data_IF_291434881299
#
_entry.id   IF_291434881299
#
_cell.length_a   1.000
_cell.length_b   1.000
_cell.length_c   1.000
_cell.angle_alpha   90.00
_cell.angle_beta   90.00
_cell.angle_gamma   90.00
#
_symmetry.space_group_name_H-M   'P 1'
#
loop_
_entity.id
_entity.type
_entity.pdbx_description
1 polymer ?
#
# COMPACT_ATOMS: atom_id res chain seq x y z
N UNK A 1 28.28 -70.37 5.06
CA UNK A 1 27.33 -71.07 5.61
C UNK A 1 26.27 -69.74 6.03
N UNK A 2 24.98 -70.16 5.75
CA UNK A 2 24.67 -69.17 5.27
C UNK A 2 22.79 -68.69 6.34
N UNK A 3 22.16 -67.68 5.18
CA UNK A 3 20.78 -66.72 5.63
C UNK A 3 20.19 -68.07 6.23
N UNK A 4 18.79 -67.57 6.99
CA UNK A 4 17.46 -67.20 6.21
C UNK A 4 16.57 -66.14 6.11
N UNK A 5 16.05 -66.41 5.05
CA UNK A 5 14.79 -64.88 5.08
C UNK A 5 13.47 -66.10 5.27
N UNK A 6 12.35 -66.00 4.90
CA UNK A 6 11.38 -64.83 5.17
C UNK A 6 9.63 -65.21 5.39
N UNK A 7 9.12 -64.62 5.83
CA UNK A 7 7.47 -65.09 5.56
C UNK A 7 6.61 -63.67 6.33
N UNK A 8 6.07 -62.72 5.22
CA UNK A 8 4.44 -62.68 4.52
C UNK A 8 3.56 -62.61 5.37
N UNK A 9 2.87 -61.80 5.53
CA UNK A 9 2.06 -60.67 4.72
C UNK A 9 1.15 -60.21 4.85
N UNK A 10 0.37 -59.03 4.09
CA UNK A 10 -1.00 -58.49 4.09
C UNK A 10 -1.07 -57.28 3.79
N UNK A 11 -1.57 -57.11 2.51
CA UNK A 11 -2.20 -57.00 1.32
C UNK A 11 -3.33 -55.63 1.20
N UNK A 12 -2.87 -54.78 0.62
CA UNK A 12 -3.76 -53.45 -0.51
C UNK A 12 -3.09 -53.40 -1.31
N UNK A 13 -4.71 -54.01 -2.22
CA UNK A 13 -4.63 -53.92 -4.13
C UNK A 13 -4.60 -52.21 -4.27
N UNK A 14 -3.73 -51.67 -4.98
CA UNK A 14 -3.88 -51.98 -6.91
C UNK A 14 -4.92 -50.58 -7.68
N UNK A 15 -4.68 -49.86 -8.02
CA UNK A 15 -5.68 -49.06 -9.24
C UNK A 15 -5.03 -47.78 -9.56
N UNK A 16 -4.25 -48.31 -11.08
CA UNK A 16 -3.98 -47.61 -11.79
C UNK A 16 -5.21 -46.60 -12.52
N UNK A 17 -4.91 -45.82 -13.51
CA UNK A 17 -3.86 -45.02 -14.33
C UNK A 17 -5.31 -44.20 -14.65
N UNK A 18 -4.06 -43.07 -15.76
CA UNK A 18 -4.06 -42.60 -16.98
C UNK A 18 -5.36 -41.06 -17.15
N UNK A 19 -4.99 -39.61 -17.56
CA UNK A 19 -4.80 -39.63 -18.76
C UNK A 19 -5.65 -39.43 -20.03
N UNK A 20 -6.17 -38.43 -20.55
CA UNK A 20 -6.69 -37.80 -21.84
C UNK A 20 -7.48 -37.19 -21.94
N UNK A 21 -6.94 -35.89 -22.83
CA UNK A 21 -7.20 -34.49 -23.65
C UNK A 21 -8.09 -34.73 -24.38
N UNK A 22 -9.32 -33.62 -25.03
CA UNK A 22 -9.52 -33.18 -26.33
C UNK A 22 -11.01 -33.03 -26.28
N UNK A 23 -11.23 -31.70 -26.66
CA UNK A 23 -12.04 -31.29 -27.74
C UNK A 23 -13.53 -31.99 -28.41
N UNK A 24 -14.62 -30.54 -28.25
CA UNK A 24 -14.88 -30.75 -29.45
C UNK A 24 -16.47 -31.33 -30.23
N UNK A 25 -17.68 -31.11 -29.76
CA UNK A 25 -18.66 -30.75 -31.14
C UNK A 25 -20.08 -29.68 -31.08
N UNK A 26 -20.10 -29.15 -32.40
CA UNK A 26 -21.19 -28.22 -32.46
C UNK A 26 -22.60 -28.85 -32.89
N UNK A 27 -23.51 -27.69 -32.61
CA UNK A 27 -24.73 -27.56 -33.44
C UNK A 27 -25.87 -27.83 -32.17
N UNK A 28 -27.00 -27.14 -32.84
CA UNK A 28 -27.90 -26.77 -33.54
C UNK A 28 -29.39 -25.52 -32.70
N UNK A 29 -29.47 -24.54 -33.65
CA UNK A 29 -30.96 -23.99 -33.99
C UNK A 29 -31.63 -23.23 -32.61
N UNK A 30 -32.20 -22.38 -33.20
CA UNK A 30 -33.03 -21.42 -34.16
C UNK A 30 -34.03 -20.47 -33.30
N UNK A 31 -33.59 -19.02 -34.55
CA UNK A 31 -34.77 -18.13 -34.99
C UNK A 31 -34.56 -16.80 -33.45
N UNK A 32 -34.85 -15.80 -33.48
CA UNK A 32 -35.00 -15.04 -35.03
C UNK A 32 -35.73 -13.51 -34.93
N UNK A 33 -35.55 -12.65 -35.27
CA UNK A 33 -35.95 -11.24 -35.70
C UNK A 33 -35.19 -9.88 -34.80
N UNK A 34 -35.17 -9.12 -35.27
CA UNK A 34 -35.34 -8.35 -36.65
C UNK A 34 -34.31 -7.01 -36.58
N UNK A 35 -34.60 -6.22 -37.74
CA UNK A 35 -33.68 -5.14 -37.93
C UNK A 35 -34.15 -3.91 -38.26
N UNK A 36 -33.55 -2.98 -37.50
CA UNK A 36 -33.82 -1.32 -37.79
C UNK A 36 -33.28 -0.23 -37.73
N UNK A 37 -32.74 -0.02 -38.65
CA UNK A 37 -31.36 1.42 -38.97
C UNK A 37 -31.95 3.07 -38.49
N UNK A 38 -30.77 3.70 -38.45
CA UNK A 38 -30.96 5.02 -38.17
C UNK A 38 -29.92 5.49 -38.03
N UNK A 39 -29.11 6.56 -38.89
CA UNK A 39 -28.33 7.69 -38.27
C UNK A 39 -28.97 8.83 -38.19
N UNK A 40 -27.91 9.94 -37.63
CA UNK A 40 -28.41 11.15 -38.53
C UNK A 40 -27.35 12.03 -37.02
N UNK A 41 -26.79 13.03 -37.87
CA UNK A 41 -25.58 14.23 -37.67
C UNK A 41 -26.15 15.15 -36.72
N UNK A 42 -25.03 15.94 -35.84
CA UNK A 42 -24.73 16.96 -35.44
C UNK A 42 -25.39 17.98 -34.80
N UNK A 43 -25.01 19.27 -34.26
CA UNK A 43 -24.39 20.35 -34.61
C UNK A 43 -24.24 21.33 -33.77
N UNK A 44 -23.23 22.07 -34.07
CA UNK A 44 -22.03 22.98 -33.57
C UNK A 44 -23.21 24.58 -32.43
N UNK A 45 -22.05 24.88 -31.68
CA UNK A 45 -22.76 25.81 -30.89
C UNK A 45 -21.86 26.81 -29.99
N UNK A 46 -20.77 27.56 -30.98
CA UNK A 46 -19.95 28.31 -29.87
C UNK A 46 -20.64 29.55 -29.45
N UNK A 47 -19.87 30.72 -28.16
CA UNK A 47 -19.69 31.73 -28.08
C UNK A 47 -19.13 32.30 -26.93
N UNK A 48 -18.06 32.57 -26.35
CA UNK A 48 -16.95 33.44 -26.77
C UNK A 48 -17.49 35.25 -25.99
N UNK A 49 -17.05 35.56 -24.31
CA UNK A 49 -16.28 36.11 -24.41
C UNK A 49 -17.14 37.44 -23.56
N UNK A 50 -16.79 37.87 -22.48
CA UNK A 50 -17.34 39.33 -21.74
C UNK A 50 -16.22 40.01 -20.66
N UNK A 51 -15.04 40.22 -20.64
CA UNK A 51 -14.09 40.86 -19.81
C UNK A 51 -14.74 42.09 -19.32
N UNK A 52 -14.53 42.13 -18.50
CA UNK A 52 -14.89 43.93 -17.57
C UNK A 52 -14.78 44.20 -16.25
N UNK A 53 -13.70 44.87 -15.35
CA UNK A 53 -13.27 46.20 -14.96
C UNK A 53 -12.89 45.58 -13.44
N UNK A 54 -12.33 45.85 -12.86
CA UNK A 54 -12.00 46.53 -11.52
C UNK A 54 -12.31 48.00 -11.60
N UNK A 55 -12.26 48.70 -10.12
CA UNK A 55 -11.91 49.36 -9.96
C UNK A 55 -11.03 49.59 -8.28
N UNK A 56 -10.24 50.39 -8.33
CA UNK A 56 -9.47 50.51 -6.53
C UNK A 56 -9.91 51.67 -6.13
N UNK A 57 -9.07 51.76 -4.91
CA UNK A 57 -9.08 52.31 -3.99
C UNK A 57 -9.80 52.72 -2.80
N UNK A 58 -9.50 51.92 -1.75
CA UNK A 58 -9.35 53.20 -0.24
C UNK A 58 -9.85 53.61 0.71
N UNK A 59 -9.75 53.22 1.80
CA UNK A 59 -9.33 54.10 3.37
C UNK A 59 -9.12 52.95 4.34
N UNK A 60 -8.31 53.92 5.13
CA UNK A 60 -8.29 53.46 6.72
C UNK A 60 -9.23 53.12 7.99
N UNK A 61 -8.90 52.39 8.48
CA UNK A 61 -8.48 51.65 10.04
C UNK A 61 -9.58 52.58 11.19
N UNK A 62 -10.63 51.88 11.68
CA UNK A 62 -9.44 51.03 13.26
C UNK A 62 -10.67 50.01 13.69
N UNK A 63 -9.97 49.07 14.32
CA UNK A 63 -10.63 48.05 15.37
C UNK A 63 -11.24 48.39 16.55
N UNK A 64 -11.91 47.37 16.62
CA UNK A 64 -12.24 47.24 17.77
C UNK A 64 -13.64 46.02 18.10
N UNK A 65 -13.69 44.86 18.52
CA UNK A 65 -14.53 44.00 19.79
C UNK A 65 -15.35 43.69 19.23
N UNK A 66 -15.58 42.04 19.35
CA UNK A 66 -16.66 41.31 19.83
C UNK A 66 -17.59 40.41 18.97
N UNK A 67 -17.67 38.69 19.60
CA UNK A 67 -19.06 38.30 19.91
C UNK A 67 -20.24 38.44 19.36
N UNK A 68 -20.83 37.03 18.96
CA UNK A 68 -22.33 37.14 18.97
C UNK A 68 -23.00 37.55 18.11
N UNK A 69 -23.48 37.00 17.00
CA UNK A 69 -24.96 36.49 16.62
C UNK A 69 -24.82 35.29 15.69
N UNK A 70 -26.38 34.50 16.98
CA UNK A 70 -26.46 33.40 15.92
C UNK A 70 -28.19 32.82 17.03
N UNK A 71 -28.40 33.66 17.52
CA UNK A 71 -30.23 33.31 18.32
C UNK A 71 -31.27 34.27 18.41
N UNK A 72 -31.89 34.19 17.08
CA UNK A 72 -32.99 34.84 16.92
C UNK A 72 -33.48 34.26 15.42
N UNK A 73 -34.71 33.93 15.29
CA UNK A 73 -35.38 33.39 13.71
C UNK A 73 -35.91 31.80 14.39
N UNK A 74 -37.03 31.73 14.98
CA UNK A 74 -38.24 30.62 15.47
C UNK A 74 -39.34 31.66 15.33
N UNK A 75 -39.79 30.75 14.53
CA UNK A 75 -41.66 30.96 13.96
C UNK A 75 -41.81 30.59 12.54
N UNK A 76 -42.87 29.95 11.84
CA UNK A 76 -43.70 28.78 12.37
C UNK A 76 -43.29 28.03 11.70
N UNK A 77 -44.01 26.49 12.02
CA UNK A 77 -44.37 25.50 11.32
C UNK A 77 -44.37 24.17 11.89
N UNK A 78 -45.25 23.53 13.15
CA UNK A 78 -45.09 22.30 13.53
C UNK A 78 -45.25 21.13 12.96
N UNK A 79 -44.00 20.35 13.06
CA UNK A 79 -43.61 19.21 12.57
C UNK A 79 -43.18 18.34 13.59
N UNK A 80 -43.89 16.95 13.80
CA UNK A 80 -43.37 16.67 15.44
C UNK A 80 -41.80 15.63 15.11
N UNK A 81 -40.56 16.38 15.77
CA UNK A 81 -39.78 15.41 15.57
C UNK A 81 -39.41 13.92 16.59
N UNK A 82 -38.66 13.01 16.10
CA UNK A 82 -38.84 11.68 16.92
C UNK A 82 -37.81 12.20 18.26
N UNK A 83 -38.20 11.92 19.24
CA UNK A 83 -37.13 11.82 20.59
C UNK A 83 -35.60 12.15 19.80
N UNK A 84 -34.77 13.03 19.94
CA UNK A 84 -33.46 12.74 20.23
C UNK A 84 -32.68 11.52 21.50
N UNK A 85 -32.55 10.31 21.42
CA UNK A 85 -31.65 9.92 22.03
C UNK A 85 -30.31 10.37 22.82
N UNK A 86 -30.08 11.09 23.80
CA UNK A 86 -29.04 11.52 24.22
C UNK A 86 -27.75 11.24 24.61
N UNK A 87 -26.61 10.90 24.05
CA UNK A 87 -25.76 10.37 23.79
C UNK A 87 -25.03 9.22 25.11
N UNK A 88 -25.04 8.16 25.47
CA UNK A 88 -24.40 7.33 26.51
C UNK A 88 -23.60 8.14 27.25
N UNK A 89 -23.80 7.78 28.34
CA UNK A 89 -22.41 8.67 29.24
C UNK A 89 -21.45 7.76 29.57
N UNK A 90 -20.64 8.49 28.57
CA UNK A 90 -19.28 7.97 28.35
C UNK A 90 -18.99 7.88 26.81
N UNK A 91 -19.34 8.65 26.04
CA UNK A 91 -19.16 9.23 24.35
C UNK A 91 -18.42 10.67 24.20
N UNK A 92 -17.23 10.18 23.48
CA UNK A 92 -16.20 12.00 23.64
C UNK A 92 -17.12 12.03 21.98
N UNK A 93 -17.66 12.80 21.89
CA UNK A 93 -18.01 13.55 20.70
C UNK A 93 -16.80 14.12 20.01
N UNK A 94 -15.55 13.95 19.16
CA UNK A 94 -14.32 14.38 18.82
C UNK A 94 -14.40 15.29 17.39
N UNK A 95 -13.99 16.14 17.57
CA UNK A 95 -13.89 17.47 16.23
C UNK A 95 -12.50 17.33 16.04
N UNK A 96 -11.51 16.39 16.64
CA UNK A 96 -10.09 16.35 15.94
C UNK A 96 -10.24 14.61 15.36
N UNK A 97 -8.95 14.75 14.50
CA UNK A 97 -8.61 13.60 13.79
C UNK A 97 -7.90 12.54 14.77
N UNK A 98 -8.49 11.32 15.39
CA UNK A 98 -7.72 10.60 15.81
C UNK A 98 -7.48 9.30 15.46
N UNK A 99 -5.94 8.91 14.90
CA UNK A 99 -5.73 8.41 14.46
C UNK A 99 -5.06 6.84 15.74
N UNK A 100 -6.18 6.04 15.81
CA UNK A 100 -5.37 4.94 16.86
C UNK A 100 -4.56 4.15 16.23
N UNK A 101 -3.53 4.18 17.15
CA UNK A 101 -1.89 3.46 16.44
C UNK A 101 -1.43 2.38 17.28
N UNK A 102 -1.01 1.31 17.09
CA UNK A 102 -0.60 -0.09 18.24
C UNK A 102 0.60 0.83 18.58
N UNK A 103 1.05 0.50 19.78
CA UNK A 103 2.17 0.67 21.05
C UNK A 103 3.47 0.34 20.16
N UNK A 104 4.17 -0.20 19.16
CA UNK A 104 4.95 -0.96 18.70
C UNK A 104 5.08 -0.83 16.87
N UNK A 105 5.80 0.48 16.35
CA UNK A 105 6.27 0.91 15.08
C UNK A 105 7.91 0.12 15.08
N UNK A 106 7.88 -1.11 14.78
CA UNK A 106 9.29 -1.78 14.19
C UNK A 106 9.71 -0.48 13.07
N UNK A 107 11.19 -0.35 13.02
CA UNK A 107 11.81 0.09 12.01
C UNK A 107 11.94 -0.83 10.92
N UNK A 108 11.71 -0.47 10.04
CA UNK A 108 11.52 -0.96 8.35
C UNK A 108 12.12 0.16 7.43
N UNK A 109 12.05 0.02 6.20
CA UNK A 109 12.34 0.90 5.27
C UNK A 109 11.43 1.57 4.43
N UNK A 110 11.27 2.15 3.88
CA UNK A 110 10.37 2.71 2.53
C UNK A 110 11.74 3.07 1.63
N UNK A 111 11.55 2.40 0.41
CA UNK A 111 11.81 3.00 -0.65
C UNK A 111 10.98 4.10 -1.61
N UNK A 112 11.58 5.28 -1.61
CA UNK A 112 10.56 6.49 -1.88
C UNK A 112 11.05 6.80 -3.20
N UNK A 113 9.87 7.04 -4.43
CA UNK A 113 10.49 7.43 -5.73
C UNK A 113 9.87 8.91 -5.84
N UNK A 114 9.76 9.75 -4.92
CA UNK A 114 9.51 10.97 -5.27
C UNK A 114 10.09 12.03 -4.34
N UNK A 115 9.98 13.50 -5.16
CA UNK A 115 10.21 14.30 -4.61
C UNK A 115 10.41 15.17 -2.95
N UNK A 116 10.70 14.23 -1.94
CA UNK A 116 11.12 14.72 -1.08
C UNK A 116 12.55 15.09 -0.27
N UNK A 117 12.55 16.55 -0.94
CA UNK A 117 13.79 17.16 -1.74
C UNK A 117 14.70 17.62 -0.26
N UNK A 118 14.43 18.11 1.04
CA UNK A 118 15.05 18.77 1.96
C UNK A 118 16.09 17.61 2.95
N UNK A 119 15.25 16.83 3.71
CA UNK A 119 15.53 16.12 4.35
C UNK A 119 16.22 14.53 4.38
N UNK A 120 16.28 14.46 3.20
CA UNK A 120 16.48 13.20 3.01
C UNK A 120 17.98 12.32 1.89
N UNK A 121 18.26 11.71 2.58
CA UNK A 121 19.92 11.44 2.15
C UNK A 121 19.60 11.43 0.39
N UNK A 122 20.82 11.86 -0.34
CA UNK A 122 21.07 11.58 -1.87
C UNK A 122 20.53 10.24 -2.61
N UNK A 123 20.05 10.88 -3.74
CA UNK A 123 18.83 9.45 -4.10
C UNK A 123 19.97 8.84 -4.64
N UNK A 124 19.82 7.30 -4.68
CA UNK A 124 20.52 6.62 -5.08
C UNK A 124 20.25 6.22 -6.56
N UNK A 125 21.54 6.72 -7.65
CA UNK A 125 21.54 6.98 -9.11
C UNK A 125 21.99 5.61 -9.68
N UNK A 126 22.25 4.06 -9.02
CA UNK A 126 22.35 3.02 -9.62
C UNK A 126 21.34 2.08 -8.89
N UNK A 127 21.34 1.30 -9.94
CA UNK A 127 20.61 -0.16 -9.77
C UNK A 127 21.66 -1.40 -10.38
N UNK A 128 22.03 -2.41 -9.44
CA UNK A 128 23.27 -3.17 -10.05
C UNK A 128 22.24 -4.85 -9.69
N UNK A 129 21.72 -5.39 -10.93
CA UNK A 129 21.30 -6.73 -11.16
C UNK A 129 22.17 -8.13 -11.27
N UNK A 130 22.38 -8.76 -10.40
CA UNK A 130 23.34 -9.92 -10.23
C UNK A 130 22.36 -11.25 -10.44
N UNK A 131 22.64 -12.53 -10.73
CA UNK A 131 22.85 -13.80 -9.95
C UNK A 131 23.78 -14.16 -9.28
N UNK A 132 23.71 -15.65 -8.34
CA UNK A 132 24.66 -15.95 -8.06
C UNK A 132 26.08 -15.83 -8.72
N UNK A 133 26.93 -15.70 -8.59
CA UNK A 133 28.26 -15.57 -9.41
C UNK A 133 28.23 -14.73 -10.96
N UNK A 134 27.57 -14.24 -10.82
CA UNK A 134 27.72 -13.01 -12.30
C UNK A 134 26.60 -12.14 -11.81
N UNK A 135 27.16 -10.99 -12.85
CA UNK A 135 26.83 -10.12 -13.00
C UNK A 135 25.86 -10.15 -14.55
N UNK A 136 24.53 -9.55 -13.82
CA UNK A 136 23.80 -9.41 -15.41
C UNK A 136 23.68 -8.28 -15.80
N UNK A 137 23.08 -7.07 -15.35
CA UNK A 137 23.75 -5.73 -15.54
C UNK A 137 23.59 -4.62 -14.21
N UNK A 138 24.51 -3.51 -14.64
CA UNK A 138 24.09 -2.32 -13.53
C UNK A 138 23.70 -0.93 -14.78
N UNK A 139 22.56 -0.42 -13.94
CA UNK A 139 21.99 0.68 -14.46
C UNK A 139 22.25 1.50 -13.83
N UNK A 140 22.25 2.81 -14.77
CA UNK A 140 22.49 4.95 -14.14
C UNK A 140 21.10 5.45 -14.53
N UNK A 141 20.25 5.70 -13.27
CA UNK A 141 18.99 6.41 -13.50
C UNK A 141 18.98 7.86 -14.22
N UNK A 142 20.82 8.60 -14.09
CA UNK A 142 20.88 9.87 -15.15
C UNK A 142 20.79 9.26 -16.40
N UNK A 143 20.98 8.32 -16.58
CA UNK A 143 21.44 7.73 -18.31
C UNK A 143 19.72 7.40 -18.76
N UNK A 144 19.17 6.12 -18.15
CA UNK A 144 18.38 5.63 -18.63
C UNK A 144 16.88 5.48 -18.02
N UNK A 145 16.82 6.69 -17.09
CA UNK A 145 15.75 7.16 -16.54
C UNK A 145 16.22 8.57 -15.71
N UNK A 146 16.10 9.61 -16.72
CA UNK A 146 16.57 11.11 -16.46
C UNK A 146 15.45 11.01 -15.68
N UNK A 147 15.79 12.21 -14.26
CA UNK A 147 14.90 12.77 -13.62
C UNK A 147 14.67 11.58 -12.36
N UNK A 148 14.66 10.26 -12.59
CA UNK A 148 14.46 9.64 -11.37
C UNK A 148 15.00 8.81 -10.38
N UNK A 149 14.71 9.07 -9.43
CA UNK A 149 15.62 8.70 -8.20
C UNK A 149 15.00 7.62 -7.46
N UNK A 150 15.66 7.02 -6.14
CA UNK A 150 15.57 6.16 -5.50
C UNK A 150 16.00 6.30 -3.83
N UNK A 151 14.95 7.01 -3.39
CA UNK A 151 15.67 6.97 -1.86
C UNK A 151 15.08 6.17 -0.79
N UNK A 152 16.20 5.67 0.37
CA UNK A 152 15.84 4.72 0.89
C UNK A 152 15.65 5.59 2.51
N UNK A 153 14.49 5.65 3.06
CA UNK A 153 14.14 6.10 4.47
C UNK A 153 14.30 5.39 5.59
N UNK A 154 14.30 5.29 6.74
CA UNK A 154 13.87 4.58 7.81
C UNK A 154 12.64 4.99 7.99
N UNK A 155 11.27 3.71 7.81
CA UNK A 155 9.95 4.24 8.55
C UNK A 155 9.74 4.60 9.79
N UNK A 156 10.77 4.15 10.62
CA UNK A 156 10.49 4.91 11.96
C UNK A 156 11.05 6.38 12.01
N UNK A 157 11.80 6.89 10.81
CA UNK A 157 12.46 8.16 10.87
C UNK A 157 11.07 8.99 10.28
N UNK A 158 10.92 8.25 9.52
CA UNK A 158 9.61 8.69 8.28
C UNK A 158 8.32 9.39 9.36
N UNK A 159 7.71 8.30 10.46
CA UNK A 159 6.50 8.46 10.66
C UNK A 159 7.19 9.10 11.96
N UNK A 160 8.25 9.21 12.66
CA UNK A 160 8.74 10.30 13.44
C UNK A 160 8.21 11.66 13.18
N UNK A 161 8.90 12.11 11.95
CA UNK A 161 8.70 13.17 11.11
C UNK A 161 7.16 13.68 11.00
N UNK A 162 6.49 12.62 10.08
CA UNK A 162 4.97 12.50 10.22
C UNK A 162 4.44 13.49 11.69
N UNK A 163 4.46 12.24 12.48
CA UNK A 163 4.17 12.52 13.59
C UNK A 163 4.49 14.12 14.26
N UNK A 164 5.08 14.38 14.04
CA UNK A 164 5.94 15.48 14.53
C UNK A 164 5.15 16.71 13.35
N UNK A 165 4.44 16.63 12.90
CA UNK A 165 3.97 17.70 11.94
C UNK A 165 2.23 18.09 12.55
N UNK A 166 1.80 16.86 13.48
CA UNK A 166 0.51 16.87 13.98
C UNK A 166 0.21 17.86 15.18
N UNK A 167 -0.96 18.23 15.05
CA UNK A 167 -0.60 19.04 16.67
C UNK A 167 -0.86 18.20 18.13
N UNK A 168 -0.89 18.88 19.33
CA UNK A 168 -0.38 17.82 20.35
C UNK A 168 -2.06 16.70 20.80
N UNK A 169 -1.49 16.21 20.95
CA UNK A 169 -3.00 15.54 21.54
C UNK A 169 -3.87 14.66 20.00
N UNK A 170 -3.11 14.81 19.11
CA UNK A 170 -3.64 14.23 17.47
C UNK A 170 -3.63 12.67 17.53
N UNK A 171 -2.46 11.85 18.14
CA UNK A 171 -2.04 10.62 18.34
C UNK A 171 -2.51 10.27 19.35
N UNK A 172 -3.49 9.06 19.23
CA UNK A 172 -4.08 8.45 20.67
C UNK A 172 -3.34 7.23 20.72
N UNK A 173 -2.06 6.64 21.14
CA UNK A 173 -1.68 4.98 21.68
C UNK A 173 -2.77 4.33 22.04
N UNK A 174 -2.03 3.02 22.14
CA UNK A 174 -3.17 1.68 23.16
C UNK A 174 -4.53 1.93 22.68
N UNK A 175 -4.99 2.46 21.41
CA UNK A 175 -6.38 2.82 21.05
C UNK A 175 -7.09 1.43 20.06
N UNK A 176 -6.56 0.41 20.49
CA UNK A 176 -6.95 -0.58 19.33
C UNK A 176 -8.59 -0.27 19.08
N UNK A 177 -9.30 -0.78 17.96
CA UNK A 177 -10.36 -0.80 17.31
C UNK A 177 -11.26 -2.48 17.81
N UNK A 178 -12.04 -2.34 18.66
CA UNK A 178 -12.73 -3.53 18.85
C UNK A 178 -14.14 -3.90 18.12
N UNK A 179 -15.11 -2.87 17.99
CA UNK A 179 -16.17 -2.77 17.00
C UNK A 179 -16.06 -1.21 16.27
N UNK A 180 -16.84 -1.50 15.29
CA UNK A 180 -17.50 -0.32 14.16
C UNK A 180 -18.93 -0.55 13.92
N UNK A 181 -19.67 0.81 14.31
CA UNK A 181 -21.53 0.68 13.55
C UNK A 181 -21.78 1.73 12.95
N UNK A 182 -22.84 2.07 12.54
CA UNK A 182 -23.16 2.95 11.99
C UNK A 182 -24.31 3.03 12.84
N UNK A 183 -24.34 4.92 12.93
CA UNK A 183 -25.44 5.23 14.02
C UNK A 183 -26.07 5.87 13.33
N UNK A 184 -26.63 5.50 12.09
CA UNK A 184 -27.78 7.01 10.82
C UNK A 184 -26.92 7.92 10.58
N UNK A 185 -27.76 8.87 11.03
CA UNK A 185 -27.41 10.34 10.86
C UNK A 185 -26.52 11.05 12.27
N UNK A 186 -26.29 10.28 12.97
CA UNK A 186 -25.08 10.87 13.72
C UNK A 186 -24.04 10.45 14.01
N UNK A 187 -23.61 9.52 12.89
CA UNK A 187 -22.07 9.14 12.70
C UNK A 187 -21.95 7.63 12.83
N UNK A 188 -20.69 7.66 13.00
CA UNK A 188 -19.91 6.05 13.04
C UNK A 188 -19.68 5.80 14.29
N UNK A 189 -20.30 5.13 14.97
CA UNK A 189 -19.39 4.58 16.08
C UNK A 189 -18.25 3.68 16.27
N UNK A 190 -17.47 3.66 16.98
CA UNK A 190 -15.99 2.94 17.47
C UNK A 190 -15.83 2.62 18.48
N UNK A 191 -16.04 1.50 18.88
CA UNK A 191 -15.68 1.08 20.32
C UNK A 191 -13.37 0.50 20.25
N UNK A 192 -13.42 0.97 20.95
CA UNK A 192 -12.17 0.56 21.60
C UNK A 192 -12.02 -0.47 22.57
N UNK A 193 -10.83 -1.10 22.38
CA UNK A 193 -10.59 -2.39 23.36
C UNK A 193 -10.56 -1.47 25.13
N UNK A 194 -10.18 -1.05 25.41
CA UNK A 194 -10.20 -0.35 26.72
C UNK A 194 -11.59 0.19 26.88
N UNK A 195 -12.45 0.45 25.85
CA UNK A 195 -14.13 0.61 26.48
C UNK A 195 -14.47 1.95 26.18
N UNK A 196 -13.52 2.53 25.67
CA UNK A 196 -13.66 4.11 25.23
C UNK A 196 -14.55 3.44 23.99
N UNK A 197 -15.67 4.97 23.53
CA UNK A 197 -16.40 5.07 22.75
C UNK A 197 -16.47 6.43 21.78
N UNK A 198 -15.87 6.28 20.31
CA UNK A 198 -15.90 7.41 19.72
C UNK A 198 -17.02 7.46 18.51
N UNK A 199 -17.69 8.56 18.76
CA UNK A 199 -18.43 9.07 17.55
C UNK A 199 -17.81 10.13 16.84
N UNK A 200 -17.82 9.24 14.81
CA UNK A 200 -16.60 10.14 14.48
C UNK A 200 -17.81 10.71 13.09
N UNK A 201 -17.95 11.78 12.55
CA UNK A 201 -18.53 12.00 11.06
C UNK A 201 -17.62 11.54 10.28
N UNK A 202 -16.19 11.26 10.09
CA UNK A 202 -15.91 10.79 8.88
C UNK A 202 -14.44 9.63 9.98
N UNK A 203 -14.50 8.50 9.30
CA UNK A 203 -13.06 7.73 9.41
C UNK A 203 -12.87 7.13 8.51
N UNK A 204 -11.42 7.77 8.60
CA UNK A 204 -10.31 7.00 7.47
C UNK A 204 -9.54 5.59 7.73
N UNK A 205 -10.24 4.45 7.65
CA UNK A 205 -9.50 2.97 7.72
C UNK A 205 -8.05 3.13 7.31
N UNK A 206 -7.03 2.98 7.73
CA UNK A 206 -5.95 2.90 7.55
C UNK A 206 -4.69 2.35 8.20
N UNK A 207 -5.61 1.10 8.92
CA UNK A 207 -5.26 0.41 9.94
C UNK A 207 -4.48 -1.18 9.54
N UNK A 208 -4.19 -1.07 8.19
CA UNK A 208 -3.04 -1.70 7.12
C UNK A 208 -3.54 -3.06 6.89
N UNK A 209 -3.11 -4.03 6.76
CA UNK A 209 -3.18 -5.21 5.76
C UNK A 209 -4.36 -5.91 6.10
N UNK A 210 -4.45 -6.34 7.83
CA UNK A 210 -5.99 -6.92 8.76
C UNK A 210 -6.91 -6.14 9.15
N UNK A 211 -7.12 -5.05 8.35
CA UNK A 211 -7.85 -3.77 8.71
C UNK A 211 -9.27 -4.37 9.17
N UNK A 212 -9.73 -4.48 10.41
CA UNK A 212 -11.53 -4.83 10.73
C UNK A 212 -12.08 -3.79 10.35
N UNK A 213 -11.62 -2.60 9.66
CA UNK A 213 -12.45 -1.38 9.02
C UNK A 213 -12.79 -2.25 7.96
N UNK A 214 -11.50 -2.66 6.97
CA UNK A 214 -11.87 -3.45 5.39
C UNK A 214 -13.20 -4.57 5.71
N UNK A 215 -12.77 -5.59 6.70
CA UNK A 215 -13.81 -6.34 7.13
C UNK A 215 -15.17 -5.87 6.96
N UNK A 216 -15.53 -4.93 7.89
CA UNK A 216 -17.12 -4.51 8.99
C UNK A 216 -17.21 -3.70 6.76
N UNK A 217 -16.66 -3.48 6.07
CA UNK A 217 -16.96 -3.27 4.88
C UNK A 217 -17.10 -4.03 3.58
N UNK A 218 -17.09 -5.29 3.85
CA UNK A 218 -16.88 -6.30 2.97
C UNK A 218 -15.86 -6.78 2.40
N UNK A 219 -14.73 -6.19 2.80
CA UNK A 219 -13.64 -6.72 2.26
C UNK A 219 -13.02 -8.02 2.29
N UNK A 220 -12.62 -9.27 1.26
CA UNK A 220 -12.17 -10.48 2.09
C UNK A 220 -11.07 -10.40 2.54
N UNK A 221 -10.22 -11.32 3.48
CA UNK A 221 -8.90 -11.04 4.33
C UNK A 221 -7.83 -11.40 2.73
N UNK A 222 -6.77 -10.50 3.37
CA UNK A 222 -5.44 -10.91 2.51
C UNK A 222 -5.38 -12.32 2.00
N UNK A 223 -5.02 -12.52 1.24
CA UNK A 223 -4.28 -13.93 0.37
C UNK A 223 -2.89 -14.17 0.54
N UNK A 224 -2.78 -15.39 0.97
CA UNK A 224 -0.87 -15.63 1.29
C UNK A 224 -0.53 -15.88 -0.55
N UNK A 225 0.23 -15.57 -1.00
CA UNK A 225 1.03 -15.37 -2.54
C UNK A 225 1.96 -16.69 -2.36
N UNK A 226 2.21 -17.36 -1.35
CA UNK A 226 3.37 -18.59 -1.49
C UNK A 226 4.77 -18.11 -1.45
N UNK A 227 4.95 -16.88 -0.96
CA UNK A 227 6.26 -16.13 -0.98
C UNK A 227 5.96 -15.86 0.49
N UNK A 228 7.90 -16.02 1.29
CA UNK A 228 7.70 -15.34 2.38
C UNK A 228 9.06 -14.19 2.36
N UNK A 229 9.44 -13.24 3.28
CA UNK A 229 10.04 -12.33 3.19
C UNK A 229 10.83 -12.24 4.45
N UNK A 230 12.09 -12.12 4.51
CA UNK A 230 13.40 -11.82 5.38
C UNK A 230 13.22 -10.78 4.89
N UNK A 231 13.58 -9.64 6.09
CA UNK A 231 13.83 -8.04 6.20
C UNK A 231 14.86 -8.09 7.32
N UNK A 232 16.26 -7.16 7.18
CA UNK A 232 16.93 -6.75 8.13
C UNK A 232 17.85 -5.38 7.71
N UNK A 233 18.36 -4.70 9.22
CA UNK A 233 18.74 -3.41 9.05
C UNK A 233 19.61 -4.05 9.76
N UNK A 234 21.50 -3.91 8.66
CA UNK A 234 22.44 -3.82 9.20
C UNK A 234 23.09 -2.74 9.64
N UNK A 235 23.96 -2.50 10.89
CA UNK A 235 24.33 -1.32 10.94
C UNK A 235 26.03 -1.53 11.50
N UNK A 236 26.61 -0.26 10.95
CA UNK A 236 27.99 -0.26 10.64
C UNK A 236 28.28 0.69 11.88
N UNK A 237 29.43 1.03 12.90
CA UNK A 237 29.44 1.77 13.69
C UNK A 237 30.30 3.02 13.26
N UNK A 238 31.28 2.51 12.27
CA UNK A 238 32.46 2.88 11.51
C UNK A 238 32.38 3.80 10.24
N UNK A 239 30.94 3.75 9.57
CA UNK A 239 30.76 3.95 8.43
C UNK A 239 30.23 2.72 7.64
N UNK A 240 29.48 2.18 6.75
CA UNK A 240 29.36 1.64 6.08
C UNK A 240 29.69 1.47 4.83
N UNK A 241 30.38 0.36 3.96
CA UNK A 241 31.61 0.63 3.31
C UNK A 241 30.68 0.06 1.41
N UNK A 242 29.77 0.41 1.39
CA UNK A 242 28.60 -0.10 0.15
C UNK A 242 28.66 1.65 -0.75
N UNK A 243 28.62 0.99 -1.71
CA UNK A 243 28.12 2.53 -2.73
C UNK A 243 26.70 2.66 -2.50
N UNK A 244 26.48 3.58 -3.12
CA UNK A 244 24.77 4.00 -2.88
C UNK A 244 24.05 3.68 -4.00
N UNK A 245 24.33 2.34 -4.12
CA UNK A 245 23.29 1.38 -5.30
C UNK A 245 22.09 0.61 -4.54
N UNK A 246 21.17 0.72 -5.18
CA UNK A 246 20.19 -0.69 -5.54
C UNK A 246 20.70 -2.40 -5.88
N UNK A 247 20.93 -2.56 -4.61
CA UNK A 247 21.56 -4.23 -5.55
C UNK A 247 20.22 -5.38 -5.01
N UNK A 248 20.30 -5.92 -6.55
CA UNK A 248 19.59 -7.19 -6.73
C UNK A 248 20.36 -8.37 -7.14
N UNK A 249 19.68 -9.37 -6.41
CA UNK A 249 20.69 -10.66 -6.58
C UNK A 249 19.56 -11.53 -6.51
N UNK A 250 19.28 -12.20 -7.82
CA UNK A 250 18.42 -13.26 -8.43
C UNK A 250 18.48 -15.12 -8.63
N UNK A 251 17.73 -15.78 -7.63
CA UNK A 251 18.11 -17.10 -7.92
C UNK A 251 17.18 -17.50 -7.99
N UNK A 252 16.85 -19.11 -7.96
CA UNK A 252 15.83 -19.91 -8.64
C UNK A 252 15.20 -19.99 -7.07
N UNK A 253 14.01 -19.66 -7.55
CA UNK A 253 12.80 -19.28 -6.58
C UNK A 253 13.10 -18.67 -5.05
N UNK A 254 14.22 -17.92 -5.03
CA UNK A 254 14.75 -16.97 -4.05
C UNK A 254 15.35 -15.63 -4.69
N UNK A 255 15.10 -14.74 -4.08
CA UNK A 255 15.80 -13.21 -4.84
C UNK A 255 16.22 -12.23 -3.20
N UNK A 256 17.07 -11.57 -3.58
CA UNK A 256 17.53 -10.89 -2.08
C UNK A 256 18.47 -9.16 -2.36
N UNK A 257 18.34 -8.68 -1.89
CA UNK A 257 18.78 -7.64 -2.34
C UNK A 257 19.19 -6.73 -1.31
N UNK A 258 19.77 -5.54 -1.12
CA UNK A 258 20.64 -4.86 -0.20
C UNK A 258 20.65 -3.31 -0.74
N UNK A 259 19.99 -2.21 0.51
CA UNK A 259 20.24 -1.14 0.13
C UNK A 259 21.18 -0.13 0.98
N UNK A 260 22.14 0.69 0.64
CA UNK A 260 22.61 1.57 1.55
C UNK A 260 21.45 2.77 2.24
N UNK A 261 21.27 3.00 3.18
CA UNK A 261 19.76 3.98 3.75
C UNK A 261 20.72 5.10 4.28
N UNK A 262 21.59 5.26 5.43
CA UNK A 262 22.37 6.54 5.77
C UNK A 262 23.94 5.69 5.94
N UNK A 263 25.01 7.11 6.38
CA UNK A 263 26.02 6.47 6.30
C UNK A 263 26.52 5.50 6.85
N UNK A 264 25.77 4.68 7.74
CA UNK A 264 26.02 3.68 9.12
C UNK A 264 24.94 2.31 8.55
N UNK A 265 24.11 2.82 7.96
CA UNK A 265 22.75 1.69 8.10
C UNK A 265 22.62 1.30 6.41
N UNK A 266 22.61 -0.38 6.48
CA UNK A 266 22.41 -0.92 5.65
C UNK A 266 21.14 -2.13 5.67
N UNK A 267 20.16 -1.31 4.81
CA UNK A 267 19.10 -2.35 4.24
C UNK A 267 19.01 -4.07 4.02
N UNK A 268 19.23 -4.95 4.10
CA UNK A 268 18.54 -5.98 3.41
C UNK A 268 17.29 -6.79 3.02
N UNK A 269 16.62 -7.50 2.41
CA UNK A 269 15.48 -8.69 2.09
C UNK A 269 16.06 -9.83 1.44
N UNK A 270 15.60 -10.89 1.62
CA UNK A 270 15.10 -11.98 1.28
C UNK A 270 13.62 -12.57 0.87
N UNK A 271 13.06 -12.32 -0.62
CA UNK A 271 12.33 -13.05 -0.82
C UNK A 271 12.15 -14.73 -1.68
N UNK A 272 11.64 -15.42 -0.89
CA UNK A 272 11.47 -16.79 -1.15
C UNK A 272 10.82 -17.29 -1.07
N UNK A 273 10.25 -18.82 -1.73
CA UNK A 273 9.03 -19.63 -1.95
C UNK A 273 8.84 -20.41 -1.28
N UNK A 274 7.54 -20.25 -0.57
CA UNK A 274 7.03 -21.18 0.40
C UNK A 274 5.90 -21.27 0.39
N UNK A 275 5.45 -23.09 0.09
CA UNK A 275 3.62 -23.08 0.19
C UNK A 275 2.97 -23.08 1.06
N UNK A 276 3.41 -23.18 2.58
CA UNK A 276 2.83 -22.71 3.93
C UNK A 276 3.74 -21.84 4.17
N UNK A 277 3.41 -20.71 5.30
CA UNK A 277 4.04 -19.49 5.46
C UNK A 277 4.23 -20.39 7.53
N UNK A 278 3.92 -21.72 7.31
CA UNK A 278 4.24 -22.09 8.72
C UNK A 278 4.36 -21.68 9.94
N UNK A 279 4.46 -21.90 11.10
CA UNK A 279 4.40 -21.06 12.70
C UNK A 279 4.93 -20.45 12.33
N UNK A 280 4.95 -19.27 13.20
CA UNK A 280 5.76 -17.52 13.44
C UNK A 280 6.55 -18.33 14.32
N UNK A 281 7.97 -18.41 13.67
CA UNK A 281 9.08 -17.90 14.40
C UNK A 281 9.64 -16.85 15.07
N UNK A 282 9.89 -16.63 16.33
CA UNK A 282 10.01 -15.41 17.12
C UNK A 282 11.15 -15.43 17.63
N UNK A 283 11.91 -16.35 17.30
CA UNK A 283 13.36 -16.80 18.15
C UNK A 283 14.65 -15.43 17.07
N UNK A 284 14.78 -14.71 17.15
CA UNK A 284 15.84 -13.55 16.31
C UNK A 284 16.85 -14.36 15.94
N UNK A 285 17.55 -15.45 16.68
CA UNK A 285 19.04 -16.42 16.38
C UNK A 285 18.36 -17.53 15.28
N UNK A 286 17.58 -18.17 15.30
CA UNK A 286 16.94 -18.71 14.39
C UNK A 286 16.44 -18.52 13.08
N UNK A 287 15.91 -17.53 13.14
CA UNK A 287 15.44 -16.14 11.86
C UNK A 287 16.72 -15.84 11.44
N UNK A 288 17.27 -15.29 11.74
CA UNK A 288 18.81 -14.60 11.06
C UNK A 288 19.67 -16.15 10.52
N UNK A 289 19.70 -17.50 11.49
CA UNK A 289 20.37 -18.40 10.61
C UNK A 289 19.75 -19.03 9.71
N UNK A 290 18.13 -19.10 9.43
CA UNK A 290 17.57 -19.79 8.05
C UNK A 290 17.72 -18.98 7.14
N UNK A 291 17.92 -17.55 7.05
CA UNK A 291 17.70 -16.21 6.51
C UNK A 291 19.29 -16.73 5.61
N UNK A 292 20.33 -16.57 6.78
CA UNK A 292 21.58 -16.72 6.16
C UNK A 292 22.14 -18.22 5.54
N UNK A 293 21.36 -19.21 5.95
CA UNK A 293 21.15 -20.82 5.18
C UNK A 293 20.76 -20.37 3.83
N UNK A 294 19.07 -19.80 3.73
CA UNK A 294 18.72 -19.76 2.05
C UNK A 294 20.06 -18.99 1.19
N UNK A 295 20.48 -18.03 0.95
CA UNK A 295 21.40 -17.75 0.65
C UNK A 295 22.86 -18.00 0.65
N UNK A 296 23.29 -19.35 1.01
CA UNK A 296 24.41 -20.07 1.45
C UNK A 296 24.89 -20.13 -0.03
N UNK A 297 26.68 -19.13 -0.29
CA UNK A 297 27.08 -19.51 -1.67
C UNK A 297 27.17 -18.01 -2.39
N UNK A 298 26.15 -17.57 -1.77
CA UNK A 298 25.62 -15.94 -2.81
C UNK A 298 26.77 -15.19 -2.23
N UNK A 299 26.88 -14.13 -3.17
CA UNK A 299 27.55 -12.80 -3.35
C UNK A 299 28.32 -12.57 -1.79
N UNK A 300 29.39 -12.31 -1.31
CA UNK A 300 30.30 -12.35 -0.41
C UNK A 300 29.67 -10.71 0.68
N UNK A 301 29.23 -9.64 -0.47
CA UNK A 301 29.07 -8.40 0.37
C UNK A 301 27.29 -8.92 0.82
N UNK A 302 26.52 -9.63 0.37
CA UNK A 302 24.94 -9.30 0.45
C UNK A 302 25.36 -10.63 1.93
N UNK A 303 25.97 -11.23 2.27
CA UNK A 303 26.60 -12.49 3.35
C UNK A 303 27.27 -11.15 4.77
N UNK A 304 27.99 -10.33 4.07
CA UNK A 304 28.67 -9.46 5.09
C UNK A 304 27.66 -8.40 5.67
N UNK A 305 26.68 -8.20 5.12
CA UNK A 305 25.73 -7.65 5.50
C UNK A 305 24.18 -8.05 6.38
N UNK A 306 24.26 -9.08 5.92
CA UNK A 306 23.26 -10.09 6.54
C UNK A 306 24.27 -10.31 8.34
N UNK A 307 25.75 -10.94 7.87
CA UNK A 307 25.86 -11.02 9.27
C UNK A 307 26.42 -9.93 10.20
N UNK A 308 26.36 -8.52 9.84
CA UNK A 308 26.53 -7.33 10.65
C UNK A 308 25.07 -7.09 11.29
N UNK A 309 24.26 -7.79 10.68
CA UNK A 309 23.18 -7.55 10.92
C UNK A 309 22.76 -8.07 12.60
N UNK A 310 22.01 -6.84 13.74
CA UNK A 310 21.56 -8.08 14.94
C UNK A 310 20.27 -8.37 14.91
N UNK A 311 20.74 -9.32 15.73
CA UNK A 311 19.79 -10.52 15.62
C UNK A 311 17.90 -10.03 15.73
N UNK A 312 17.66 -9.22 16.67
CA UNK A 312 16.54 -8.66 16.40
C UNK A 312 16.36 -7.56 15.72
N UNK A 313 17.13 -7.30 14.89
CA UNK A 313 16.89 -6.55 13.88
C UNK A 313 16.41 -7.74 12.25
N UNK A 314 16.39 -8.52 12.47
CA UNK A 314 15.68 -9.74 11.48
C UNK A 314 14.43 -9.73 11.71
N UNK A 315 13.14 -9.68 10.88
CA UNK A 315 12.09 -10.06 10.63
C UNK A 315 11.86 -11.60 9.56
N UNK A 316 10.85 -12.16 9.82
CA UNK A 316 9.96 -12.91 8.32
C UNK A 316 8.85 -12.47 8.23
N UNK A 317 8.18 -12.79 7.56
CA UNK A 317 6.86 -12.59 7.10
C UNK A 317 6.23 -12.81 5.85
N UNK A 318 4.88 -13.61 6.01
CA UNK A 318 4.42 -13.99 4.85
C UNK A 318 3.88 -12.72 3.86
N UNK A 319 3.94 -12.95 2.75
CA UNK A 319 3.71 -12.26 1.70
C UNK A 319 2.33 -12.36 1.33
N UNK A 320 1.50 -11.51 1.62
CA UNK A 320 0.05 -11.60 1.18
C UNK A 320 -0.33 -10.28 0.08
N UNK A 321 -1.83 -10.62 -0.42
CA UNK A 321 -2.09 -9.32 -1.21
C UNK A 321 -3.72 -9.64 -1.61
N UNK A 322 -4.61 -8.21 -1.74
CA UNK A 322 -5.61 -8.37 -1.73
C UNK A 322 -6.06 -8.24 -3.21
N UNK A 323 -6.59 -8.16 -4.24
CA UNK A 323 -7.17 -7.50 -5.77
C UNK A 323 -8.29 -7.10 -5.96
N UNK A 324 -7.99 -5.83 -6.66
CA UNK A 324 -9.35 -5.22 -6.21
C UNK A 324 -10.44 -5.30 -7.97
N UNK A 325 -11.36 -6.48 -7.87
CA UNK A 325 -11.55 -6.72 -8.97
C UNK A 325 -12.76 -6.32 -9.48
N UNK A 326 -12.68 -5.96 -10.73
CA UNK A 326 -14.24 -4.74 -11.16
C UNK A 326 -14.87 -5.35 -11.00
N UNK A 327 -16.05 -4.92 -10.14
CA UNK A 327 -17.18 -4.81 -9.85
C UNK A 327 -17.06 -6.62 -9.01
N UNK A 328 -16.37 -7.03 -8.56
CA UNK A 328 -16.24 -7.94 -7.21
C UNK A 328 -15.65 -7.45 -5.99
N UNK A 329 -14.78 -6.43 -6.11
CA UNK A 329 -14.52 -5.63 -4.65
C UNK A 329 -15.31 -4.70 -4.22
N UNK A 330 -15.80 -4.88 -2.88
CA UNK A 330 -16.56 -3.83 -2.58
C UNK A 330 -16.09 -2.34 -2.47
N UNK A 331 -16.94 -1.21 -2.58
CA UNK A 331 -16.59 0.05 -2.61
C UNK A 331 -15.73 0.84 -1.34
N UNK A 332 -14.64 1.29 -1.80
CA UNK A 332 -13.59 1.69 -0.91
C UNK A 332 -13.90 2.30 0.41
N UNK A 333 -15.67 3.40 0.11
CA UNK A 333 -16.04 3.94 0.63
C UNK A 333 -17.88 3.64 0.86
N UNK A 334 -17.91 4.13 2.42
CA UNK A 334 -19.45 3.26 2.94
C UNK A 334 -19.88 4.55 3.30
N UNK A 335 -21.23 4.79 3.05
CA UNK A 335 -22.42 5.15 4.06
C UNK A 335 -21.77 6.84 4.17
N UNK A 336 -21.40 7.02 2.90
CA UNK A 336 -20.58 9.06 2.84
C UNK A 336 -20.09 9.33 4.12
N UNK A 337 -19.08 8.22 4.87
CA UNK A 337 -18.49 8.31 6.49
C UNK A 337 -16.86 7.50 6.64
N UNK A 338 -17.30 6.14 6.32
CA UNK A 338 -16.12 5.51 6.15
C UNK A 338 -15.14 5.34 4.82
N UNK A 339 -14.25 5.61 4.47
CA UNK A 339 -13.60 5.92 3.71
C UNK A 339 -12.14 4.82 3.91
N UNK A 340 -11.40 3.93 3.19
CA UNK A 340 -10.25 2.65 3.10
C UNK A 340 -9.23 3.81 2.23
N UNK A 341 -8.17 3.65 3.36
CA UNK A 341 -6.66 3.95 2.57
C UNK A 341 -5.16 3.28 3.20
N UNK A 342 -4.66 3.74 1.96
CA UNK A 342 -3.05 2.34 2.26
C UNK A 342 -3.85 1.20 2.30
N UNK A 343 -2.57 -0.01 2.60
CA UNK A 343 -2.93 -1.17 2.97
C UNK A 343 -4.30 -1.76 3.23
N UNK A 344 -4.20 -0.93 4.38
CA UNK A 344 -6.52 -1.30 4.27
C UNK A 344 -7.32 -1.65 3.56
N UNK A 345 -7.11 -0.75 2.25
CA UNK A 345 -8.01 -0.76 0.78
C UNK A 345 -6.96 -1.85 -0.23
N UNK A 346 -5.68 -1.62 -0.63
CA UNK A 346 -5.37 -1.99 -1.38
C UNK A 346 -3.57 -2.83 -1.34
N UNK A 347 -3.71 -3.84 -0.67
CA UNK A 347 -2.48 -4.87 0.57
C UNK A 347 -2.15 -5.42 -1.05
N UNK A 348 -0.73 -4.90 -0.99
CA UNK A 348 0.29 -5.66 -2.40
C UNK A 348 1.13 -6.30 -2.00
N UNK A 349 2.04 -7.11 -2.79
CA UNK A 349 3.29 -7.57 -2.60
C UNK A 349 4.64 -6.34 -2.93
N UNK A 350 5.21 -6.37 -2.02
CA UNK A 350 6.42 -5.40 -2.32
C UNK A 350 7.34 -5.79 -3.64
N UNK A 351 6.56 -6.29 -4.28
CA UNK A 351 7.86 -6.47 -5.65
C UNK A 351 8.14 -5.37 -6.76
N UNK A 352 7.12 -4.17 -6.19
CA UNK A 352 7.16 -3.24 -7.35
C UNK A 352 7.69 -1.85 -6.08
N UNK A 353 7.97 -2.04 -4.73
CA UNK A 353 8.14 -1.08 -3.93
C UNK A 353 7.26 0.04 -3.77
N UNK A 354 6.05 0.16 -4.21
CA UNK A 354 4.92 0.64 -4.51
C UNK A 354 4.11 0.97 -3.37
N UNK A 355 3.56 -0.24 -2.11
CA UNK A 355 2.71 -0.70 -1.42
C UNK A 355 2.88 1.24 -0.06
N UNK A 356 3.80 1.47 0.19
CA UNK A 356 4.32 3.01 1.44
C UNK A 356 4.24 4.03 0.47
N UNK A 357 4.38 4.00 -1.04
CA UNK A 357 4.33 5.41 -1.93
C UNK A 357 2.68 5.72 -2.00
N UNK A 358 2.17 4.51 -2.53
CA UNK A 358 0.70 4.53 -2.66
C UNK A 358 -0.55 4.90 -1.10
N UNK A 359 0.36 4.71 -0.14
CA UNK A 359 -0.54 5.18 0.79
C UNK A 359 -0.44 6.69 1.27
N UNK A 360 0.89 6.93 0.90
CA UNK A 360 1.43 8.56 0.94
C UNK A 360 0.05 9.32 -0.41
N UNK A 361 0.40 8.69 -1.65
CA UNK A 361 -0.65 9.28 -2.44
C UNK A 361 -1.76 9.34 -1.88
N UNK A 362 -2.51 8.50 -1.21
CA UNK A 362 -3.77 8.44 -0.62
C UNK A 362 -4.20 9.19 0.43
N UNK A 363 -3.18 9.47 1.41
CA UNK A 363 -3.33 10.59 2.02
C UNK A 363 -3.60 12.20 1.31
N UNK A 364 -2.29 12.20 0.15
CA UNK A 364 -2.71 13.35 -0.14
C UNK A 364 -3.58 14.37 -0.81
N UNK A 365 -4.16 12.84 -1.93
CA UNK A 365 -5.75 12.77 -2.81
C UNK A 365 -6.93 12.45 -1.81
N UNK A 366 -6.63 11.83 -0.89
CA UNK A 366 -8.38 12.02 0.26
C UNK A 366 -8.16 13.09 0.98
N UNK A 367 -7.20 13.84 1.66
CA UNK A 367 -6.84 15.19 2.33
C UNK A 367 -7.49 16.34 0.91
N UNK A 368 -7.15 16.46 0.06
CA UNK A 368 -7.34 17.30 -1.21
C UNK A 368 -8.64 16.89 -1.64
N UNK A 369 -9.49 15.86 -1.78
CA UNK A 369 -11.15 15.69 -2.02
C UNK A 369 -11.47 16.32 -1.05
N UNK A 370 -11.37 15.89 0.21
CA UNK A 370 -12.03 16.38 1.73
C UNK A 370 -12.20 17.80 1.89
N UNK A 371 -11.19 18.47 1.99
CA UNK A 371 -10.86 19.58 2.02
C UNK A 371 -11.93 20.87 0.61
N UNK A 372 -11.65 20.11 -0.24
CA UNK A 372 -12.43 20.75 -1.54
C UNK A 372 -14.61 21.25 -0.89
N UNK A 373 -14.55 19.64 -0.22
CA UNK A 373 -15.57 19.27 -0.21
C UNK A 373 -16.22 19.58 1.37
N UNK A 374 -15.82 20.89 2.09
CA UNK A 374 -15.95 21.32 3.18
C UNK A 374 -16.43 20.22 4.36
N UNK A 375 -17.31 20.78 5.37
CA UNK A 375 -18.26 20.23 6.19
C UNK A 375 -19.34 19.69 6.06
N UNK A 376 -19.96 19.91 4.87
CA UNK A 376 -21.08 19.02 4.66
C UNK A 376 -21.08 17.47 3.86
N UNK A 377 -21.54 16.40 4.75
CA UNK A 377 -21.77 15.11 4.96
C UNK A 377 -22.23 14.43 3.24
N UNK A 378 -22.78 15.44 2.43
CA UNK A 378 -23.37 14.91 0.88
C UNK A 378 -22.32 15.43 0.18
N UNK A 379 -21.50 16.57 0.47
CA UNK A 379 -20.32 16.90 -0.38
C UNK A 379 -19.05 15.82 0.13
N UNK A 380 -18.64 15.53 1.15
CA UNK A 380 -17.72 14.37 1.64
C UNK A 380 -18.26 13.05 0.93
N UNK A 381 -19.06 12.96 1.02
CA UNK A 381 -19.53 11.59 0.12
C UNK A 381 -19.47 11.63 -1.01
N UNK A 382 -19.52 12.64 -2.02
CA UNK A 382 -19.47 12.67 -3.08
C UNK A 382 -17.62 13.03 -3.61
N UNK A 383 -17.29 13.46 -2.50
CA UNK A 383 -15.31 13.82 -2.39
C UNK A 383 -15.07 12.02 -2.56
N UNK A 384 -14.79 11.28 -1.07
CA UNK A 384 -14.77 9.83 -0.88
C UNK A 384 -14.72 9.06 -2.12
N UNK A 385 -16.50 9.02 -2.86
CA UNK A 385 -15.75 8.47 -4.19
C UNK A 385 -15.35 9.01 -5.29
N UNK A 386 -15.33 10.18 -5.33
CA UNK A 386 -13.95 10.79 -6.02
C UNK A 386 -12.51 10.55 -6.24
N UNK A 387 -11.98 10.32 -4.75
CA UNK A 387 -10.94 9.87 -4.52
C UNK A 387 -10.73 7.97 -4.63
N UNK A 388 -11.82 7.34 -4.55
CA UNK A 388 -11.96 6.24 -5.25
C UNK A 388 -11.69 5.79 -6.24
N UNK A 389 -12.99 6.81 -7.25
CA UNK A 389 -12.47 6.49 -8.67
C UNK A 389 -10.69 6.56 -9.04
N UNK A 390 -10.50 8.03 -8.48
CA UNK A 390 -8.86 8.58 -9.23
C UNK A 390 -8.04 6.96 -8.74
N UNK A 391 -8.03 7.05 -7.02
CA UNK A 391 -6.99 5.87 -6.56
C UNK A 391 -6.77 4.02 -7.29
N UNK A 392 -8.65 3.61 -7.41
CA UNK A 392 -8.36 2.53 -8.23
C UNK A 392 -8.05 2.40 -9.43
N UNK A 393 -7.98 3.57 -10.24
CA UNK A 393 -7.54 3.41 -11.55
C UNK A 393 -5.90 3.29 -11.33
N UNK A 394 -5.21 4.14 -10.14
CA UNK A 394 -3.91 4.06 -10.23
C UNK A 394 -3.34 2.65 -9.40
N UNK A 395 -4.19 1.92 -8.26
CA UNK A 395 -4.07 0.91 -7.27
C UNK A 395 -3.92 -0.16 -8.04
N UNK A 396 -5.01 -0.37 -8.67
CA UNK A 396 -5.50 -1.92 -9.14
C UNK A 396 -4.65 -2.33 -10.07
N UNK A 397 -4.22 -1.25 -11.20
CA UNK A 397 -3.16 -2.07 -12.00
C UNK A 397 -1.85 -2.11 -11.38
N UNK A 398 -1.29 -1.45 -10.41
CA UNK A 398 -0.29 -1.84 -9.73
C UNK A 398 -0.13 -3.01 -9.13
N UNK A 399 -1.18 -3.48 -8.11
CA UNK A 399 -1.67 -4.56 -7.51
C UNK A 399 -1.72 -5.79 -7.97
N UNK A 400 -1.73 -5.66 -9.53
CA UNK A 400 -1.99 -7.01 -10.10
C UNK A 400 -0.43 -6.58 -10.82
N UNK A 401 0.39 -5.93 -11.44
CA UNK A 401 1.63 -5.37 -11.33
C UNK A 401 2.55 -6.32 -10.59
N UNK A 402 1.95 -5.78 -9.69
CA UNK A 402 3.24 -6.07 -8.81
C UNK A 402 3.00 -7.84 -8.06
N UNK A 403 1.95 -8.68 -8.40
CA UNK A 403 1.70 -9.58 -7.92
C UNK A 403 2.09 -10.65 -9.17
N UNK A 404 1.97 -9.98 -10.67
CA UNK A 404 2.86 -10.55 -11.74
C UNK A 404 4.28 -10.81 -11.87
N UNK A 405 4.63 -9.44 -11.67
CA UNK A 405 6.29 -9.59 -11.74
C UNK A 405 6.97 -10.27 -9.83
N UNK A 406 6.21 -10.58 -9.06
CA UNK A 406 6.37 -11.43 -7.95
C UNK A 406 6.48 -13.00 -8.07
N UNK A 407 5.85 -13.36 -9.69
CA UNK A 407 5.33 -14.54 -9.81
C UNK A 407 6.50 -14.48 -11.15
N UNK A 408 6.83 -14.03 -11.52
CA UNK A 408 7.45 -13.83 -12.85
C UNK A 408 9.28 -13.69 -12.37
N UNK A 409 9.84 -13.78 -10.96
CA UNK A 409 10.79 -12.95 -10.46
C UNK A 409 11.69 -14.22 -9.34
N UNK A 410 10.29 -14.91 -9.38
CA UNK A 410 10.65 -15.89 -8.45
C UNK A 410 10.34 -17.54 -8.91
N UNK A 411 10.50 -17.39 -10.43
CA UNK A 411 10.60 -18.42 -10.79
C UNK A 411 11.46 -19.65 -10.63
N UNK A 412 11.11 -21.40 -10.40
CA UNK A 412 12.18 -22.11 -10.01
C UNK A 412 12.76 -23.30 -11.16
N UNK A 413 12.27 -23.12 -12.17
CA UNK A 413 12.70 -23.60 -13.51
C UNK A 413 14.14 -23.53 -13.98
N UNK A 414 14.84 -24.33 -14.18
CA UNK A 414 16.50 -23.53 -14.50
C UNK A 414 16.84 -23.24 -16.17
N UNK A 415 15.44 -23.13 -16.94
CA UNK A 415 15.62 -22.94 -18.29
C UNK A 415 15.51 -21.40 -18.18
N UNK A 416 14.01 -21.22 -17.53
CA UNK A 416 13.10 -20.03 -17.63
C UNK A 416 14.36 -19.08 -16.85
N UNK A 417 14.96 -19.57 -15.79
CA UNK A 417 16.38 -18.78 -14.92
C UNK A 417 16.72 -18.32 -15.87
N UNK A 418 17.67 -19.40 -16.55
CA UNK A 418 18.85 -18.90 -17.33
C UNK A 418 18.63 -17.96 -18.99
N UNK A 419 17.29 -18.16 -19.23
CA UNK A 419 16.36 -16.90 -20.05
C UNK A 419 16.69 -15.68 -19.39
N UNK A 420 16.19 -15.63 -18.29
CA UNK A 420 15.96 -14.56 -17.38
C UNK A 420 17.40 -13.96 -16.83
N UNK A 421 18.61 -14.67 -16.78
CA UNK A 421 19.73 -14.12 -16.46
C UNK A 421 20.83 -14.14 -18.17
N UNK A 422 20.09 -14.80 -18.92
CA UNK A 422 20.97 -14.62 -20.06
C UNK A 422 20.59 -13.79 -20.97
N UNK A 423 18.98 -12.97 -21.02
CA UNK A 423 18.54 -12.64 -21.94
C UNK A 423 17.48 -11.31 -21.73
N UNK A 424 16.99 -11.55 -20.82
CA UNK A 424 16.05 -10.75 -20.42
C UNK A 424 16.54 -9.61 -20.01
N UNK A 425 17.12 -10.10 -18.41
CA UNK A 425 17.73 -9.26 -17.38
C UNK A 425 18.76 -7.85 -18.27
N UNK A 426 19.92 -8.79 -19.03
CA UNK A 426 20.93 -8.05 -19.78
C UNK A 426 20.26 -7.17 -20.94
N UNK A 427 19.29 -8.00 -21.81
CA UNK A 427 19.01 -7.27 -22.99
C UNK A 427 17.96 -6.38 -23.18
N UNK A 428 16.74 -6.53 -22.43
CA UNK A 428 15.36 -6.17 -22.52
C UNK A 428 14.51 -5.35 -21.72
N UNK A 429 15.13 -5.61 -20.49
CA UNK A 429 14.90 -4.86 -18.95
C UNK A 429 15.75 -3.17 -18.95
N UNK A 430 14.61 -2.36 -18.98
CA UNK A 430 15.47 -0.66 -19.47
C UNK A 430 14.42 -0.20 -18.20
N UNK A 431 15.26 0.79 -17.30
CA UNK A 431 15.10 1.12 -16.03
C UNK A 431 13.69 2.75 -16.60
N UNK A 432 13.11 3.14 -17.32
CA UNK A 432 11.78 3.69 -17.53
C UNK A 432 10.99 3.02 -17.56
N UNK A 433 10.69 2.44 -18.51
CA UNK A 433 10.15 1.18 -18.75
C UNK A 433 9.26 0.54 -17.27
N UNK A 434 10.37 0.20 -16.63
CA UNK A 434 10.68 -0.77 -15.33
C UNK A 434 10.23 0.35 -14.30
N UNK A 435 10.49 1.47 -14.14
CA UNK A 435 9.66 2.59 -13.55
C UNK A 435 8.89 3.55 -13.47
N UNK A 436 8.13 3.01 -14.65
CA UNK A 436 6.73 3.84 -15.00
C UNK A 436 6.07 3.68 -14.34
N UNK A 437 5.92 2.91 -13.22
CA UNK A 437 5.15 2.85 -12.35
C UNK A 437 4.98 3.93 -11.19
N UNK A 438 6.24 4.47 -11.30
CA UNK A 438 6.78 5.42 -10.01
C UNK A 438 6.05 6.97 -10.42
N UNK A 439 5.61 6.69 -11.70
CA UNK A 439 5.22 8.14 -12.58
C UNK A 439 3.84 8.56 -12.03
N UNK A 440 3.39 9.09 -10.49
CA UNK A 440 2.16 9.79 -10.25
C UNK A 440 2.88 11.23 -9.93
N UNK A 441 2.23 12.37 -10.02
CA UNK A 441 2.36 13.53 -10.12
C UNK A 441 0.95 14.16 -8.37
N UNK A 442 1.87 14.06 -7.67
CA UNK A 442 0.74 14.54 -6.49
C UNK A 442 0.49 16.32 -6.88
N UNK A 443 0.02 17.16 -7.54
CA UNK A 443 -0.36 18.44 -6.82
C UNK A 443 -0.23 18.63 -5.25
N UNK A 444 0.75 19.15 -4.73
CA UNK A 444 1.42 19.89 -3.72
C UNK A 444 -0.14 20.54 -3.28
N UNK A 445 -0.30 20.16 -2.05
CA UNK A 445 -1.15 20.87 -0.94
C UNK A 445 -0.67 22.35 -0.58
N UNK A 446 -0.90 23.22 -1.42
CA UNK A 446 -1.03 24.92 -1.19
C UNK A 446 -1.06 24.72 0.64
N UNK A 447 -0.11 25.38 1.17
CA UNK A 447 -0.44 25.72 2.77
C UNK A 447 -1.55 26.58 2.51
N UNK A 448 -2.36 26.33 3.63
CA UNK A 448 -3.89 27.06 4.00
C UNK A 448 -2.85 28.78 4.24
N UNK A 449 -3.63 29.56 3.80
CA UNK A 449 -3.29 30.76 4.14
C UNK A 449 -3.60 30.80 5.93
N UNK A 450 -2.38 31.90 6.33
CA UNK A 450 -2.11 32.01 7.67
C UNK A 450 -3.65 32.77 8.00
N UNK A 451 -4.28 32.56 9.13
CA UNK A 451 -5.29 33.19 9.10
C UNK A 451 -4.73 34.42 9.91
N UNK A 452 -5.18 35.74 9.81
CA UNK A 452 -4.62 36.81 10.55
C UNK A 452 -4.65 36.94 11.89
#
# INVERSE_FOLDING_TARGET
MPAPRPRSGHRGRLGDAAVGAGHRHRRRGRRGAGHGGGAAAARRGRRRAGAGRRPARGRHVPDAVQERVARAGRHRRRRRAPPQVPPHPGVRPSSSCCVPLPARCRSWIILVCSELHREVPAGRRRMRMRSPGRDLREFSFDEEAPGQEVRAVERRALLETLASKLPPGAISFSSKLKSISEQGRAGTLLELEDGRQILAKIVVGCDGVNSPIARWMGFSEPRYVGHMAFRGLAEYADGQPFEPKVNYIYGRGVRAGFVPVSATKVYWFICFNRQDPGPKITDPTALKTEALELVRGWPSDLLAVMRSTPEGAVVRTPLVDRWLWPGLAPAASRGGRVVLAGDAWHPMTPNLGQGACCALEDAIVLARRLADAGADGAQAAAAMRAYEAERWARVFPLTARAGLVGALVQWENAAVCAARDGVVIPRLVRLGPFLEHTNFECDLLEPAPESP
#
